data_IF_950617527068
#
_entry.id   IF_950617527068
#
_cell.length_a   1.000
_cell.length_b   1.000
_cell.length_c   1.000
_cell.angle_alpha   90.00
_cell.angle_beta   90.00
_cell.angle_gamma   90.00
#
_symmetry.space_group_name_H-M   'P 1'
#
loop_
_entity.id
_entity.type
_entity.pdbx_description
1 polymer ?
#
# COMPACT_ATOMS: atom_id res chain seq x y z
N UNK A 1 -4.10 -0.48 6.52
CA UNK A 1 -3.96 -0.95 4.93
C UNK A 1 -2.78 -0.04 4.59
N UNK A 2 -1.81 -1.27 3.45
CA UNK A 2 -1.04 -0.90 2.98
C UNK A 2 -0.89 0.32 1.68
N UNK A 3 0.58 0.79 1.38
CA UNK A 3 0.43 1.40 0.32
C UNK A 3 1.25 1.22 -0.91
N UNK A 4 1.74 0.76 -1.70
CA UNK A 4 3.08 0.82 -2.36
C UNK A 4 2.57 1.64 -4.01
N UNK A 5 4.18 2.03 -4.53
CA UNK A 5 4.17 2.98 -5.45
C UNK A 5 5.16 2.96 -6.44
N UNK A 6 5.10 2.97 -7.49
CA UNK A 6 6.33 2.39 -8.39
C UNK A 6 6.19 3.84 -9.38
N UNK A 7 7.37 4.57 -9.03
CA UNK A 7 7.78 5.68 -9.98
C UNK A 7 8.48 5.10 -11.44
N UNK A 8 7.73 5.92 -12.42
CA UNK A 8 8.83 5.60 -13.70
C UNK A 8 8.81 7.36 -13.62
N UNK A 9 10.66 7.35 -14.14
CA UNK A 9 11.19 8.81 -14.48
C UNK A 9 12.27 8.36 -15.26
N UNK A 10 11.28 9.21 -16.75
CA UNK A 10 12.31 9.36 -17.98
C UNK A 10 12.53 10.67 -17.90
N UNK A 11 14.04 10.87 -17.82
CA UNK A 11 14.22 12.28 -17.87
C UNK A 11 14.66 12.96 -19.26
N UNK A 12 14.56 12.18 -19.89
CA UNK A 12 14.77 12.57 -21.90
C UNK A 12 13.25 13.33 -21.91
N UNK A 13 12.87 12.72 -21.94
CA UNK A 13 11.34 13.04 -21.93
C UNK A 13 10.83 13.67 -21.34
N UNK A 14 11.01 13.80 -20.41
CA UNK A 14 10.35 14.65 -18.95
C UNK A 14 9.06 14.24 -18.47
N UNK A 15 9.24 12.87 -18.60
CA UNK A 15 7.62 11.85 -18.18
C UNK A 15 7.82 11.38 -16.74
N UNK A 16 6.73 11.81 -16.11
CA UNK A 16 6.88 11.06 -14.37
C UNK A 16 5.84 10.67 -14.60
N UNK A 17 5.61 8.84 -14.27
CA UNK A 17 4.26 8.37 -14.13
C UNK A 17 4.56 7.97 -12.68
N UNK A 18 3.24 7.72 -12.02
CA UNK A 18 3.38 7.09 -10.70
C UNK A 18 2.31 5.90 -10.69
N UNK A 19 2.48 4.46 -10.63
CA UNK A 19 1.19 3.49 -10.36
C UNK A 19 0.98 3.46 -8.81
N UNK A 20 -0.10 2.95 -8.29
CA UNK A 20 0.07 2.63 -7.08
C UNK A 20 -1.56 1.82 -6.75
N UNK A 21 -1.05 0.90 -5.69
CA UNK A 21 -1.81 0.05 -5.36
C UNK A 21 -2.31 0.29 -3.69
N UNK A 22 -3.32 -0.11 -3.03
CA UNK A 22 -3.69 -0.08 -1.47
C UNK A 22 -4.62 -0.97 -1.34
N UNK A 23 -4.32 -1.70 -0.08
CA UNK A 23 -4.98 -2.82 0.52
C UNK A 23 -4.62 -2.94 1.50
N UNK A 24 -5.95 -3.76 2.82
CA UNK A 24 -5.95 -3.54 3.50
C UNK A 24 -5.42 -5.15 3.97
N UNK A 25 -4.67 -6.21 2.74
CA UNK A 25 -3.94 -7.21 3.29
C UNK A 25 -2.68 -6.84 3.37
N UNK A 26 -1.89 -7.01 4.46
CA UNK A 26 -0.77 -7.23 4.89
C UNK A 26 -0.49 -7.84 6.07
N UNK A 27 0.72 -8.01 6.59
CA UNK A 27 1.00 -8.73 7.83
C UNK A 27 1.97 -7.83 8.67
N UNK A 28 2.33 -6.69 8.24
CA UNK A 28 2.89 -5.39 9.02
C UNK A 28 2.78 -5.77 10.52
N UNK A 29 3.73 -6.11 11.32
CA UNK A 29 3.51 -6.05 12.93
C UNK A 29 4.90 -6.36 13.40
N UNK A 30 5.34 -6.06 14.53
CA UNK A 30 6.32 -6.14 15.32
C UNK A 30 5.81 -6.97 16.69
N UNK A 31 6.89 -7.52 17.44
CA UNK A 31 6.46 -8.18 18.88
C UNK A 31 8.19 -8.39 19.84
N UNK A 32 8.47 -7.66 21.25
CA UNK A 32 9.26 -8.06 21.82
C UNK A 32 8.11 -9.48 22.86
N UNK A 33 9.63 -10.29 22.78
CA UNK A 33 9.44 -11.85 23.17
C UNK A 33 10.96 -11.81 23.80
N UNK A 34 10.40 -12.50 24.98
CA UNK A 34 11.18 -13.20 26.16
C UNK A 34 11.32 -14.11 25.93
N UNK A 35 10.94 -15.45 24.68
CA UNK A 35 11.33 -16.89 24.94
C UNK A 35 10.51 -17.17 23.62
N UNK A 36 10.24 -18.49 23.15
CA UNK A 36 10.29 -18.97 22.03
C UNK A 36 8.94 -19.67 21.71
N UNK A 37 7.91 -19.34 22.90
CA UNK A 37 6.30 -19.74 22.97
C UNK A 37 5.90 -18.04 22.26
N UNK A 38 6.25 -16.82 22.53
CA UNK A 38 5.98 -15.82 22.35
C UNK A 38 6.26 -15.16 20.75
N UNK A 39 7.83 -16.27 20.51
CA UNK A 39 8.34 -15.68 19.23
C UNK A 39 7.76 -16.35 18.14
N UNK A 40 7.10 -18.03 18.59
CA UNK A 40 6.04 -18.68 17.66
C UNK A 40 4.66 -18.49 17.53
N UNK A 41 4.23 -17.86 18.45
CA UNK A 41 3.18 -17.17 18.26
C UNK A 41 2.92 -15.72 17.29
N UNK A 42 4.12 -14.95 17.16
CA UNK A 42 4.29 -14.29 15.94
C UNK A 42 4.63 -14.57 14.34
N UNK A 43 5.53 -15.52 14.83
CA UNK A 43 5.43 -16.22 13.46
C UNK A 43 4.40 -16.52 12.64
N UNK A 44 3.69 -16.83 13.17
CA UNK A 44 2.18 -17.68 12.52
C UNK A 44 1.43 -16.32 12.65
N UNK A 45 1.34 -15.62 12.84
CA UNK A 45 0.29 -14.10 12.78
C UNK A 45 1.00 -13.79 11.82
N UNK A 46 2.38 -13.75 11.33
CA UNK A 46 3.07 -13.03 10.40
C UNK A 46 3.42 -13.85 8.98
N UNK A 47 2.50 -14.93 8.81
CA UNK A 47 2.44 -16.06 8.35
C UNK A 47 3.87 -16.42 7.75
N UNK A 48 4.63 -16.56 8.94
CA UNK A 48 6.17 -17.22 8.60
C UNK A 48 6.25 -18.56 8.05
N UNK A 49 6.28 -19.82 7.53
CA UNK A 49 7.79 -18.97 7.12
C UNK A 49 7.65 -18.53 5.57
N UNK A 50 6.47 -18.82 5.18
CA UNK A 50 6.08 -18.05 3.70
C UNK A 50 6.64 -16.69 3.42
N UNK A 51 6.98 -15.52 4.53
CA UNK A 51 7.28 -14.84 4.85
C UNK A 51 8.28 -14.17 5.85
N UNK A 52 9.25 -13.96 5.59
CA UNK A 52 10.42 -13.62 6.17
C UNK A 52 10.50 -12.47 7.69
N UNK A 53 11.58 -12.66 8.78
CA UNK A 53 11.07 -12.11 9.97
C UNK A 53 12.53 -11.31 9.92
N UNK A 54 12.74 -10.24 10.80
CA UNK A 54 13.52 -9.43 10.89
C UNK A 54 14.08 -9.67 12.62
N UNK A 55 14.91 -10.39 13.46
CA UNK A 55 14.97 -10.31 14.90
C UNK A 55 16.22 -8.89 15.18
N UNK A 56 15.83 -8.48 16.42
CA UNK A 56 17.34 -7.42 16.73
C UNK A 56 16.68 -7.49 18.02
N UNK A 57 18.07 -7.07 18.47
CA UNK A 57 18.18 -6.46 19.76
C UNK A 57 17.40 -6.00 21.18
N UNK A 58 16.98 -6.13 22.07
CA UNK A 58 15.85 -4.88 22.44
C UNK A 58 16.43 -4.49 23.67
N UNK A 59 15.99 -3.27 24.27
CA UNK A 59 16.67 -1.88 25.53
C UNK A 59 15.26 -1.25 25.83
N UNK A 60 14.84 -1.49 26.99
CA UNK A 60 13.51 -0.63 27.03
C UNK A 60 11.88 -0.74 26.18
N UNK A 61 11.90 -2.26 25.48
CA UNK A 61 10.91 -2.47 24.88
C UNK A 61 11.22 -2.09 23.31
N UNK A 62 12.63 -1.29 22.87
CA UNK A 62 12.47 -0.60 21.58
C UNK A 62 13.98 -1.97 21.07
N UNK A 63 13.71 -1.42 19.60
CA UNK A 63 14.72 -1.71 18.53
C UNK A 63 15.98 -1.61 19.07
N UNK A 64 17.20 -2.24 19.66
CA UNK A 64 18.24 -2.11 19.21
C UNK A 64 19.30 -3.10 18.32
N UNK A 65 19.43 -2.41 16.95
CA UNK A 65 19.98 -3.28 15.85
C UNK A 65 21.15 -3.25 15.97
N UNK A 66 22.02 -2.39 16.93
CA UNK A 66 23.29 -2.34 17.13
C UNK A 66 23.71 -3.75 18.30
N UNK A 67 22.99 -3.77 19.29
CA UNK A 67 23.15 -4.88 19.77
C UNK A 67 22.97 -6.92 19.20
N UNK A 68 21.98 -6.50 18.35
CA UNK A 68 22.00 -7.83 16.94
C UNK A 68 21.20 -7.38 16.29
N UNK A 69 20.93 -8.04 15.31
CA UNK A 69 20.54 -7.90 13.90
C UNK A 69 20.47 -9.02 12.93
N UNK A 70 19.52 -9.87 12.71
CA UNK A 70 19.37 -10.95 11.68
C UNK A 70 18.26 -10.55 10.99
N UNK A 71 18.76 -10.35 9.32
CA UNK A 71 17.93 -9.65 8.45
C UNK A 71 17.24 -11.60 7.87
N UNK A 72 17.82 -12.60 7.67
CA UNK A 72 17.78 -13.50 6.81
C UNK A 72 16.95 -14.73 7.47
N UNK A 73 15.59 -14.50 8.11
CA UNK A 73 15.35 -15.57 9.33
C UNK A 73 13.97 -15.85 8.49
N UNK A 74 14.37 -17.46 7.93
CA UNK A 74 13.31 -17.63 7.02
C UNK A 74 13.12 -19.02 6.48
N UNK A 75 13.48 -19.68 8.09
CA UNK A 75 13.17 -20.90 8.78
C UNK A 75 13.09 -20.90 9.90
N UNK A 76 12.14 -21.71 10.81
CA UNK A 76 11.98 -21.87 12.16
C UNK A 76 13.42 -22.40 12.69
N UNK A 77 14.33 -22.80 12.34
CA UNK A 77 15.81 -23.17 12.86
C UNK A 77 16.76 -21.70 13.33
N UNK A 78 16.63 -21.16 11.87
CA UNK A 78 17.03 -19.98 11.83
C UNK A 78 16.64 -18.71 12.78
N UNK A 79 15.01 -18.76 12.93
CA UNK A 79 14.02 -18.24 14.19
C UNK A 79 14.79 -18.53 15.58
N UNK A 80 15.13 -19.58 15.68
CA UNK A 80 15.27 -20.40 17.31
C UNK A 80 16.64 -19.38 17.52
N UNK A 81 17.44 -19.41 16.91
CA UNK A 81 18.82 -19.54 16.66
C UNK A 81 19.02 -17.96 16.54
N UNK A 82 18.39 -17.23 16.09
CA UNK A 82 18.31 -15.78 16.32
C UNK A 82 17.69 -14.97 17.70
N UNK A 83 16.29 -15.40 17.59
CA UNK A 83 15.79 -15.64 18.94
C UNK A 83 16.36 -15.82 20.66
N UNK A 84 17.29 -17.26 20.66
CA UNK A 84 17.80 -17.64 21.31
C UNK A 84 19.26 -16.80 21.42
N UNK A 85 19.56 -16.26 20.77
CA UNK A 85 20.97 -15.76 21.00
C UNK A 85 20.69 -14.07 21.35
N UNK A 86 19.61 -13.34 20.49
CA UNK A 86 19.02 -12.35 21.31
C UNK A 86 19.16 -12.60 22.68
N UNK A 87 17.94 -13.46 22.87
CA UNK A 87 16.98 -13.54 24.19
C UNK A 87 18.45 -13.35 25.43
N UNK A 88 18.94 -14.24 25.41
CA UNK A 88 20.00 -14.45 25.89
C UNK A 88 21.23 -13.10 26.29
N UNK A 89 21.32 -12.56 25.04
CA UNK A 89 22.12 -11.23 25.50
C UNK A 89 21.60 -9.90 25.76
N UNK A 90 19.99 -9.67 25.62
CA UNK A 90 19.23 -8.49 26.15
C UNK A 90 18.03 -8.83 26.87
N UNK A 91 18.11 -10.01 27.23
CA UNK A 91 16.55 -10.49 27.80
C UNK A 91 15.45 -10.78 27.20
N UNK A 92 15.41 -9.44 26.43
CA UNK A 92 14.54 -9.68 24.87
C UNK A 92 14.96 -9.74 23.90
N UNK A 93 13.66 -10.32 22.51
CA UNK A 93 14.25 -10.05 21.16
C UNK A 93 13.11 -9.32 20.49
N UNK A 94 13.29 -8.11 20.27
CA UNK A 94 12.52 -7.42 19.23
C UNK A 94 12.01 -7.94 17.94
N UNK A 95 11.18 -8.40 17.54
CA UNK A 95 10.73 -9.57 15.94
C UNK A 95 10.17 -8.58 15.45
N UNK A 96 10.28 -8.20 13.69
CA UNK A 96 9.60 -7.78 13.24
C UNK A 96 9.23 -8.60 11.76
N UNK A 97 8.13 -8.72 11.17
CA UNK A 97 7.64 -8.95 10.01
C UNK A 97 8.57 -8.29 8.97
N UNK A 98 9.33 -9.32 8.00
CA UNK A 98 10.15 -8.44 7.20
C UNK A 98 9.21 -8.05 5.69
N UNK A 99 9.03 -6.99 5.90
CA UNK A 99 8.76 -6.10 4.41
C UNK A 99 9.04 -5.62 3.50
N UNK A 100 10.54 -6.51 3.41
CA UNK A 100 11.47 -5.99 2.14
C UNK A 100 10.76 -7.08 1.13
N UNK A 101 10.67 -7.03 -0.45
CA UNK A 101 9.76 -7.22 -0.85
C UNK A 101 9.55 -9.09 -1.47
N UNK A 102 11.22 -9.15 -1.27
CA UNK A 102 11.50 -10.29 -1.78
C UNK A 102 11.27 -11.39 -0.63
N UNK A 103 10.99 -10.86 0.39
CA UNK A 103 10.54 -11.91 1.55
C UNK A 103 9.50 -11.39 2.13
N UNK A 104 8.83 -10.75 1.62
CA UNK A 104 7.44 -10.84 1.67
C UNK A 104 6.00 -11.18 0.53
N UNK A 105 5.81 -11.79 0.47
CA UNK A 105 5.36 -12.24 -0.83
C UNK A 105 3.41 -11.87 -0.76
N UNK A 106 3.40 -11.21 0.39
CA UNK A 106 1.80 -10.05 0.16
C UNK A 106 2.21 -9.18 -0.23
N UNK A 107 3.22 -8.42 0.10
CA UNK A 107 3.75 -7.35 -0.43
C UNK A 107 4.33 -7.20 -1.54
N UNK A 108 4.92 -8.95 -2.30
CA UNK A 108 5.59 -8.39 -3.67
C UNK A 108 3.93 -8.62 -4.81
N UNK A 109 2.79 -9.27 -3.93
CA UNK A 109 1.94 -9.04 -5.17
C UNK A 109 1.44 -7.95 -5.16
N UNK A 110 1.14 -7.04 -3.69
CA UNK A 110 0.66 -5.77 -3.51
C UNK A 110 2.14 -4.46 -5.37
N UNK A 111 3.39 -4.80 -4.82
CA UNK A 111 4.05 -4.25 -5.75
C UNK A 111 3.59 -4.67 -6.99
N UNK A 112 3.39 -5.56 -7.64
CA UNK A 112 2.79 -6.13 -8.67
C UNK A 112 1.39 -5.58 -9.41
N UNK A 113 0.83 -5.33 -8.54
CA UNK A 113 -0.62 -4.28 -8.39
C UNK A 113 0.00 -3.19 -9.13
N UNK A 114 0.64 -2.43 -8.19
CA UNK A 114 1.24 -1.20 -8.53
C UNK A 114 2.12 -1.04 -9.89
N UNK A 115 2.77 -1.61 -10.64
CA UNK A 115 3.14 -1.73 -11.54
C UNK A 115 2.54 -2.08 -12.40
N UNK A 116 1.21 -2.86 -11.92
CA UNK A 116 0.21 -2.41 -13.46
C UNK A 116 -0.65 -1.59 -13.42
N UNK A 117 -0.56 -0.90 -12.74
CA UNK A 117 -1.51 0.28 -12.55
C UNK A 117 -0.51 1.54 -13.10
N UNK A 118 1.17 1.45 -13.11
CA UNK A 118 1.87 2.24 -13.56
C UNK A 118 1.43 2.12 -15.41
N UNK A 119 1.75 0.65 -15.98
CA UNK A 119 1.38 0.61 -17.17
C UNK A 119 0.27 0.66 -17.75
N UNK A 120 -0.67 0.94 -17.07
CA UNK A 120 -2.31 1.20 -17.75
C UNK A 120 -2.05 2.86 -18.03
N UNK A 121 -1.64 3.47 -16.79
CA UNK A 121 -1.55 4.90 -17.12
C UNK A 121 -0.48 5.04 -18.16
N UNK A 122 0.45 4.40 -18.13
CA UNK A 122 1.82 4.73 -19.67
C UNK A 122 0.87 4.70 -20.86
N UNK A 123 0.60 3.53 -20.97
CA UNK A 123 -0.57 3.13 -21.83
C UNK A 123 -1.96 4.07 -22.25
N UNK A 124 -2.01 4.89 -21.10
CA UNK A 124 -3.27 6.01 -21.29
C UNK A 124 -2.36 7.08 -22.42
N UNK A 125 -2.66 7.37 -23.30
CA UNK A 125 -2.12 8.26 -23.95
C UNK A 125 -2.99 9.78 -24.29
N UNK A 126 -2.38 11.06 -23.90
CA UNK A 126 -3.28 12.12 -24.23
C UNK A 126 -3.65 12.11 -25.84
N UNK A 127 -5.29 12.29 -26.15
CA UNK A 127 -5.61 11.98 -27.51
C UNK A 127 -4.95 13.18 -28.32
N UNK A 128 -4.51 14.36 -28.08
CA UNK A 128 -4.30 15.21 -28.78
C UNK A 128 -2.80 15.60 -28.86
N UNK A 129 -1.36 15.12 -28.07
CA UNK A 129 -0.37 14.95 -28.03
C UNK A 129 0.24 13.85 -28.05
N UNK A 130 -0.07 12.40 -27.24
CA UNK A 130 0.05 11.23 -27.54
C UNK A 130 0.94 10.74 -26.23
N UNK A 131 1.43 11.94 -24.90
CA UNK A 131 1.96 12.32 -24.28
C UNK A 131 1.09 10.70 -23.22
N UNK A 132 1.61 9.70 -22.77
CA UNK A 132 1.63 8.53 -21.80
C UNK A 132 1.17 9.81 -20.40
N UNK A 133 0.31 9.17 -19.62
CA UNK A 133 -0.10 9.30 -18.15
C UNK A 133 -1.48 10.27 -18.48
N UNK A 134 -1.96 10.28 -19.84
CA UNK A 134 -3.78 10.88 -19.70
C UNK A 134 -4.80 10.04 -19.05
N UNK A 135 -4.62 10.41 -17.59
CA UNK A 135 -5.43 9.75 -16.63
C UNK A 135 -6.07 10.73 -15.53
N UNK A 136 -7.35 10.02 -14.35
CA UNK A 136 -8.28 10.67 -13.57
C UNK A 136 -7.07 11.96 -12.62
N UNK A 137 -7.09 12.97 -12.80
CA UNK A 137 -6.50 13.82 -12.09
C UNK A 137 -7.27 14.62 -11.16
N UNK A 138 -8.51 14.97 -11.16
CA UNK A 138 -9.47 15.53 -10.61
C UNK A 138 -10.94 14.47 -10.43
N UNK A 139 -11.45 14.39 -9.02
CA UNK A 139 -12.78 13.69 -9.09
C UNK A 139 -13.91 14.85 -8.63
N UNK A 140 -15.18 15.26 -9.32
CA UNK A 140 -16.23 16.16 -9.44
C UNK A 140 -17.25 15.52 -8.67
N UNK A 141 -17.61 15.92 -7.21
CA UNK A 141 -19.03 15.71 -6.63
C UNK A 141 -19.78 15.92 -7.42
N UNK A 142 -21.39 15.79 -6.63
CA UNK A 142 -21.83 16.38 -6.67
C UNK A 142 -23.01 15.41 -7.71
N UNK A 143 -23.55 14.21 -7.79
CA UNK A 143 -24.61 13.81 -8.47
C UNK A 143 -25.94 13.84 -7.57
N UNK A 144 -27.08 14.33 -8.31
CA UNK A 144 -28.00 14.66 -7.56
C UNK A 144 -28.73 14.02 -6.94
N UNK A 145 -29.02 13.60 -5.68
CA UNK A 145 -30.11 12.89 -4.71
C UNK A 145 -31.25 13.07 -5.16
N UNK A 146 -31.61 11.49 -5.54
CA UNK A 146 -32.83 10.78 -6.09
C UNK A 146 -34.26 11.57 -5.69
N UNK A 147 -34.44 11.69 -4.19
CA UNK A 147 -35.07 12.25 -3.04
C UNK A 147 -35.39 13.89 -3.10
N UNK A 148 -34.37 14.54 -2.89
CA UNK A 148 -34.52 16.35 -2.85
C UNK A 148 -33.75 16.68 -3.73
N UNK A 149 -33.38 16.00 -4.57
CA UNK A 149 -32.25 17.15 -5.67
C UNK A 149 -31.15 17.07 -5.60
N UNK A 150 -30.56 17.20 -4.02
CA UNK A 150 -29.37 18.02 -3.19
C UNK A 150 -28.52 17.07 -4.02
N UNK A 151 -26.74 18.22 -4.65
CA UNK A 151 -25.90 17.39 -4.75
C UNK A 151 -24.97 16.65 -3.66
N UNK A 152 -24.87 15.51 -3.74
CA UNK A 152 -24.15 14.71 -3.17
C UNK A 152 -22.72 14.69 -3.00
N UNK A 153 -22.19 13.51 -2.36
CA UNK A 153 -20.48 13.47 -2.47
C UNK A 153 -20.56 12.13 -3.43
N UNK A 154 -21.16 12.14 -3.81
CA UNK A 154 -21.16 10.45 -4.87
C UNK A 154 -20.57 11.84 -6.27
N UNK A 155 -19.43 11.21 -6.74
CA UNK A 155 -19.24 11.35 -8.00
C UNK A 155 -19.76 11.69 -8.98
N UNK A 156 -19.73 12.74 -9.78
CA UNK A 156 -20.39 12.81 -10.79
C UNK A 156 -20.01 12.64 -12.07
N UNK A 157 -18.17 13.20 -12.12
CA UNK A 157 -17.26 13.11 -13.11
C UNK A 157 -16.17 12.94 -12.83
N UNK A 158 -15.45 12.66 -13.81
CA UNK A 158 -13.55 12.87 -13.86
C UNK A 158 -13.26 13.57 -14.61
N UNK A 159 -11.84 13.92 -14.47
CA UNK A 159 -10.97 15.33 -15.14
C UNK A 159 -9.73 14.27 -15.58
N UNK A 160 -9.78 13.98 -17.02
CA UNK A 160 -8.33 13.65 -17.47
C UNK A 160 -7.78 14.90 -17.61
N UNK A 161 -6.45 14.84 -17.35
CA UNK A 161 -5.74 15.98 -17.81
C UNK A 161 -4.15 15.46 -18.15
N UNK A 162 -3.80 16.41 -19.43
CA UNK A 162 -2.48 15.83 -19.66
C UNK A 162 -1.18 16.48 -18.98
N UNK A 163 -0.20 16.21 -18.56
CA UNK A 163 0.66 16.93 -18.07
C UNK A 163 1.83 17.50 -19.30
N UNK A 164 2.03 17.29 -20.74
CA UNK A 164 2.36 17.87 -21.28
C UNK A 164 1.90 19.21 -22.23
N UNK A 165 0.35 19.34 -22.48
CA UNK A 165 -0.33 19.84 -22.93
C UNK A 165 -1.01 20.88 -22.41
N UNK A 166 -1.81 20.07 -21.48
CA UNK A 166 -3.09 20.89 -20.66
C UNK A 166 -4.23 20.50 -20.97
N UNK A 167 -4.35 19.55 -21.79
CA UNK A 167 -5.77 19.28 -22.82
C UNK A 167 -6.70 18.30 -21.05
N UNK A 168 -7.32 18.93 -21.21
CA UNK A 168 -8.29 18.43 -20.26
C UNK A 168 -9.67 17.04 -21.48
N UNK A 169 -10.17 16.07 -20.63
CA UNK A 169 -11.25 15.76 -20.84
C UNK A 169 -12.07 15.58 -19.57
N UNK A 170 -13.61 16.08 -19.04
CA UNK A 170 -14.58 15.66 -18.46
C UNK A 170 -14.75 13.96 -18.78
N UNK A 171 -15.38 12.86 -18.23
CA UNK A 171 -15.81 12.22 -18.33
C UNK A 171 -17.23 11.70 -17.19
N UNK A 172 -18.36 11.30 -17.36
CA UNK A 172 -18.72 11.00 -16.43
C UNK A 172 -18.48 9.68 -15.46
N UNK A 173 -18.50 9.80 -14.39
CA UNK A 173 -18.01 8.79 -13.56
C UNK A 173 -18.73 7.47 -13.48
N UNK A 174 -20.35 8.14 -13.62
CA UNK A 174 -21.26 6.69 -13.63
C UNK A 174 -22.41 6.88 -14.59
N UNK A 175 -23.01 6.04 -14.90
CA UNK A 175 -24.14 6.51 -15.51
C UNK A 175 -25.45 6.24 -15.27
N UNK A 176 -25.54 6.61 -14.17
CA UNK A 176 -26.62 7.00 -12.82
C UNK A 176 -26.77 8.31 -13.22
N UNK A 177 -28.53 9.01 -13.31
CA UNK A 177 -28.46 10.40 -12.69
C UNK A 177 -28.85 10.82 -11.55
N UNK A 178 -28.72 9.84 -11.05
CA UNK A 178 -29.11 10.50 -9.44
C UNK A 178 -28.48 9.93 -8.30
N UNK A 179 -28.22 10.01 -7.13
CA UNK A 179 -27.31 9.07 -5.94
C UNK A 179 -28.87 9.12 -5.31
N UNK A 180 -28.07 6.96 -4.65
CA UNK A 180 -28.77 6.83 -3.69
C UNK A 180 -29.19 8.22 -2.39
N UNK A 181 -30.49 8.28 -1.69
CA UNK A 181 -30.27 9.39 -0.90
C UNK A 181 -29.85 8.61 0.65
N UNK A 182 -29.22 7.59 0.60
CA UNK A 182 -28.19 7.00 2.04
C UNK A 182 -27.39 7.28 1.84
N UNK A 183 -26.89 8.11 0.67
CA UNK A 183 -25.31 8.97 0.81
C UNK A 183 -25.71 10.33 0.53
N UNK A 184 -27.07 11.11 0.86
CA UNK A 184 -27.17 12.30 0.84
C UNK A 184 -27.27 12.64 2.56
N UNK A 185 -26.34 13.28 2.75
CA UNK A 185 -26.56 14.41 4.19
C UNK A 185 -27.59 14.90 4.35
N UNK A 186 -28.48 15.71 3.86
CA UNK A 186 -30.04 16.00 3.74
C UNK A 186 -30.75 15.07 4.33
N UNK A 187 -31.02 13.71 3.54
CA UNK A 187 -32.04 12.67 3.70
C UNK A 187 -31.58 11.62 4.44
N UNK A 188 -30.01 11.88 4.60
CA UNK A 188 -29.58 10.53 5.70
C UNK A 188 -28.36 11.32 6.48
N UNK A 189 -28.42 12.09 7.28
CA UNK A 189 -27.28 13.01 8.02
C UNK A 189 -26.21 11.72 8.84
#
# INVERSE_FOLDING_TARGET
>A
MGRELVLLIDRERGLELTGHFASPETNYGQAVVSDMETAVAFAERSKFPEHGLIVMGCVDEKPAPDLALFKDVVDHVALEQAVGQVVAKCGAAFVEADMRAHRNPTRMRAIERAASDLVRRFRSECPTCKHPGFDVTERIAGLPCEWCGEPTHVIRAEILTCQACDCRQERQATSAKTADPGRCESCNP
#
